data_IF_597966126440
#
_entry.id   IF_597966126440
#
_cell.length_a   1.000
_cell.length_b   1.000
_cell.length_c   1.000
_cell.angle_alpha   90.00
_cell.angle_beta   90.00
_cell.angle_gamma   90.00
#
_symmetry.space_group_name_H-M   'P 1'
#
loop_
_entity.id
_entity.type
_entity.pdbx_description
1 polymer ?
#
# COMPACT_ATOMS: atom_id res chain seq x y z
N UNK A 1 13.66 17.00 9.05
CA UNK A 1 13.20 17.08 7.86
C UNK A 1 12.81 15.25 7.56
N UNK A 2 11.40 15.20 7.13
CA UNK A 2 10.96 13.81 6.65
C UNK A 2 10.60 13.55 5.59
N UNK A 3 10.31 12.30 5.12
CA UNK A 3 10.08 11.52 3.78
C UNK A 3 9.01 10.51 4.08
N UNK A 4 7.82 10.28 3.51
CA UNK A 4 7.09 9.73 3.71
C UNK A 4 6.17 9.47 2.44
N UNK A 5 6.37 8.10 1.98
CA UNK A 5 6.31 7.38 1.14
C UNK A 5 5.03 6.62 0.91
N UNK A 6 4.26 6.47 0.06
CA UNK A 6 3.36 5.38 -0.99
C UNK A 6 4.73 4.09 -1.21
N UNK A 7 3.67 3.10 -1.39
CA UNK A 7 4.87 1.60 -1.39
C UNK A 7 4.20 1.45 -2.98
N UNK A 8 3.26 1.19 -3.44
CA UNK A 8 2.75 0.38 -4.70
C UNK A 8 2.23 1.65 -5.27
N UNK A 9 3.17 1.03 -6.89
CA UNK A 9 3.15 2.25 -7.55
C UNK A 9 4.24 3.27 -7.31
N UNK A 10 4.90 3.18 -6.03
CA UNK A 10 5.73 4.16 -5.92
C UNK A 10 7.02 4.18 -5.82
N UNK A 11 7.28 2.71 -4.72
CA UNK A 11 8.38 2.01 -4.55
C UNK A 11 8.47 0.86 -4.79
N UNK A 12 7.84 0.12 -5.01
CA UNK A 12 7.69 -1.26 -5.45
C UNK A 12 6.32 -1.28 -6.91
N UNK A 13 7.09 -1.83 -7.93
CA UNK A 13 6.17 -2.18 -9.27
C UNK A 13 5.14 -3.70 -8.60
N UNK A 14 4.29 -3.41 -8.36
CA UNK A 14 3.19 -4.73 -8.39
C UNK A 14 2.92 -5.04 -9.42
N UNK A 15 2.22 -6.35 -10.09
CA UNK A 15 0.97 -5.88 -10.37
C UNK A 15 0.32 -7.62 -10.12
N UNK A 16 -1.07 -7.47 -9.42
CA UNK A 16 -2.19 -8.94 -9.36
C UNK A 16 -3.05 -8.62 -10.01
N UNK A 17 -3.73 -9.71 -10.21
CA UNK A 17 -5.01 -10.74 -10.69
C UNK A 17 -5.51 -11.14 -10.29
N UNK A 18 -6.30 -10.87 -9.51
CA UNK A 18 -7.44 -11.63 -8.98
C UNK A 18 -8.67 -11.81 -9.63
N UNK A 19 -8.72 -11.80 -10.75
CA UNK A 19 -9.84 -12.76 -11.67
C UNK A 19 -9.25 -14.06 -12.53
N UNK A 20 -8.10 -14.14 -11.95
CA UNK A 20 -7.26 -15.76 -12.35
C UNK A 20 -8.16 -16.82 -11.61
N UNK A 21 -8.86 -17.84 -12.37
CA UNK A 21 -9.77 -19.01 -12.23
C UNK A 21 -8.77 -19.81 -11.31
N UNK A 22 -7.16 -19.97 -11.46
CA UNK A 22 -6.48 -20.60 -10.61
C UNK A 22 -6.34 -20.36 -9.35
N UNK A 23 -5.90 -18.72 -9.33
CA UNK A 23 -6.39 -18.10 -7.66
C UNK A 23 -7.62 -18.86 -7.07
N UNK A 24 -8.62 -18.49 -7.49
CA UNK A 24 -9.88 -19.20 -6.94
C UNK A 24 -10.02 -20.67 -6.75
N UNK A 25 -9.85 -21.57 -7.63
CA UNK A 25 -9.48 -22.99 -7.21
C UNK A 25 -8.46 -23.34 -6.24
N UNK A 26 -7.29 -22.04 -6.18
CA UNK A 26 -6.21 -22.72 -5.21
C UNK A 26 -6.72 -22.52 -3.80
N UNK A 27 -7.79 -21.47 -3.78
CA UNK A 27 -8.49 -20.93 -2.53
C UNK A 27 -9.52 -21.71 -2.08
N UNK A 28 -10.34 -22.34 -2.99
CA UNK A 28 -11.00 -23.51 -2.68
C UNK A 28 -10.05 -25.07 -1.92
N UNK A 29 -9.35 -25.08 -2.61
CA UNK A 29 -8.59 -25.55 -2.17
C UNK A 29 -7.95 -25.94 -0.97
N UNK A 30 -7.48 -25.03 -0.58
CA UNK A 30 -7.07 -24.47 0.79
C UNK A 30 -8.33 -24.67 2.13
N UNK A 31 -9.21 -23.87 1.44
CA UNK A 31 -10.67 -24.05 2.11
C UNK A 31 -11.25 -25.45 2.14
N UNK A 32 -11.16 -26.75 2.02
CA UNK A 32 -11.62 -28.05 1.54
C UNK A 32 -12.75 -28.12 0.77
N UNK A 33 -12.77 -27.32 -0.02
CA UNK A 33 -13.67 -27.11 -0.93
C UNK A 33 -13.65 -27.70 -2.53
N UNK A 34 -14.72 -28.41 -3.37
CA UNK A 34 -14.04 -28.43 -4.64
C UNK A 34 -13.72 -27.54 -5.27
N UNK A 35 -12.79 -27.66 -6.23
CA UNK A 35 -12.03 -26.94 -7.13
C UNK A 35 -13.35 -26.45 -7.84
N UNK A 36 -14.49 -26.98 -8.55
CA UNK A 36 -15.20 -26.81 -9.67
C UNK A 36 -15.98 -25.34 -9.01
N UNK A 37 -16.15 -25.04 -7.28
CA UNK A 37 -16.79 -24.05 -7.32
C UNK A 37 -15.90 -22.32 -6.75
N UNK A 38 -15.51 -22.53 -7.12
CA UNK A 38 -14.38 -21.28 -7.28
C UNK A 38 -14.89 -19.65 -7.71
N UNK A 39 -16.25 -20.49 -8.60
CA UNK A 39 -17.21 -19.08 -8.74
C UNK A 39 -17.70 -18.44 -7.07
N UNK A 40 -18.49 -19.62 -6.69
CA UNK A 40 -19.27 -19.55 -5.67
C UNK A 40 -18.06 -18.89 -4.37
N UNK A 41 -17.20 -19.27 -4.21
CA UNK A 41 -15.81 -18.86 -3.37
C UNK A 41 -15.92 -17.37 -3.06
N UNK A 42 -15.61 -17.10 -4.77
CA UNK A 42 -14.88 -15.73 -5.03
C UNK A 42 -16.51 -14.84 -4.71
N UNK A 43 -17.51 -14.91 -4.67
CA UNK A 43 -18.79 -14.67 -4.39
C UNK A 43 -18.56 -14.31 -3.04
N UNK A 44 -18.60 -15.25 -2.53
CA UNK A 44 -18.47 -15.06 -0.93
C UNK A 44 -17.66 -14.22 -0.46
N UNK A 45 -16.24 -14.20 -0.98
CA UNK A 45 -15.38 -13.58 -0.52
C UNK A 45 -15.39 -11.99 -0.85
N UNK A 46 -16.41 -11.20 -2.33
CA UNK A 46 -16.52 -10.62 -2.58
C UNK A 46 -17.97 -9.54 -1.54
N UNK A 47 -18.31 -10.65 -1.22
CA UNK A 47 -19.48 -10.34 -0.57
C UNK A 47 -19.49 -9.83 0.87
N UNK A 48 -18.34 -10.46 1.28
CA UNK A 48 -17.92 -10.45 2.58
C UNK A 48 -16.84 -9.06 2.88
N UNK A 49 -16.31 -8.97 1.32
CA UNK A 49 -15.63 -7.67 1.41
C UNK A 49 -16.53 -6.56 1.61
N UNK A 50 -17.74 -6.42 1.21
CA UNK A 50 -18.85 -5.54 0.33
C UNK A 50 -19.71 -5.07 1.55
N UNK A 51 -20.03 -6.10 2.51
CA UNK A 51 -20.46 -6.15 3.88
C UNK A 51 -19.33 -5.56 5.18
N UNK A 52 -18.41 -5.42 5.33
CA UNK A 52 -17.54 -5.03 5.80
C UNK A 52 -17.40 -3.39 5.62
N UNK A 53 -17.65 -2.91 4.56
CA UNK A 53 -16.86 -1.31 4.03
C UNK A 53 -18.43 -0.73 4.29
N UNK A 54 -17.76 0.25 4.62
CA UNK A 54 -18.48 1.24 5.84
C UNK A 54 -19.14 2.60 5.10
N UNK A 55 -17.91 3.03 4.55
CA UNK A 55 -17.87 4.20 3.72
C UNK A 55 -16.71 4.75 2.59
N UNK A 56 -16.43 5.79 1.91
CA UNK A 56 -15.41 5.34 0.57
C UNK A 56 -14.09 5.45 1.12
N UNK A 57 -13.91 5.82 2.32
CA UNK A 57 -12.28 5.80 2.92
C UNK A 57 -12.39 5.09 3.60
N UNK A 58 -13.81 3.95 4.45
CA UNK A 58 -13.04 3.05 5.15
C UNK A 58 -12.31 1.58 4.33
N UNK A 59 -10.98 1.27 5.02
CA UNK A 59 -10.35 0.26 4.39
C UNK A 59 -11.13 -0.56 5.15
N UNK A 60 -11.10 -1.85 4.55
CA UNK A 60 -11.86 -3.45 5.76
C UNK A 60 -9.89 -3.66 5.85
N UNK A 61 -10.02 -4.65 6.89
CA UNK A 61 -8.95 -5.50 6.99
C UNK A 61 -9.62 -7.16 6.38
N UNK A 62 -8.61 -7.39 5.48
CA UNK A 62 -9.21 -8.74 4.62
C UNK A 62 -9.07 -9.94 5.75
N UNK A 63 -7.82 -9.63 6.88
CA UNK A 63 -7.74 -10.49 8.09
C UNK A 63 -9.69 -11.06 8.62
N UNK A 64 -10.36 -10.27 8.80
CA UNK A 64 -11.40 -10.51 8.98
C UNK A 64 -12.63 -11.14 7.76
N UNK A 65 -12.32 -10.96 6.73
CA UNK A 65 -12.83 -11.67 5.60
C UNK A 65 -12.26 -13.18 5.57
N UNK A 66 -11.31 -13.55 5.30
CA UNK A 66 -10.26 -14.63 5.87
C UNK A 66 -10.77 -15.39 6.46
N UNK A 67 -10.60 -14.87 8.02
CA UNK A 67 -11.25 -15.48 9.07
C UNK A 67 -12.59 -15.95 9.17
N UNK A 68 -13.47 -14.86 8.84
CA UNK A 68 -15.08 -15.68 8.44
C UNK A 68 -15.11 -16.60 7.26
N UNK A 69 -14.31 -16.80 6.41
CA UNK A 69 -14.77 -18.15 5.62
C UNK A 69 -13.78 -19.24 5.84
N UNK A 70 -12.99 -19.37 7.08
CA UNK A 70 -11.97 -20.37 7.67
C UNK A 70 -13.35 -20.75 8.94
N UNK A 71 -13.94 -19.64 9.16
CA UNK A 71 -14.67 -20.07 10.65
C UNK A 71 -15.74 -20.83 10.19
N UNK A 72 -16.50 -20.29 9.25
CA UNK A 72 -17.57 -20.60 8.44
C UNK A 72 -17.54 -22.25 8.68
N UNK A 73 -16.56 -22.74 7.69
CA UNK A 73 -16.14 -24.23 7.64
C UNK A 73 -15.21 -24.74 8.24
N UNK A 74 -15.31 -24.16 9.93
CA UNK A 74 -14.81 -25.19 11.03
C UNK A 74 -13.44 -25.86 10.76
N UNK A 75 -12.46 -24.91 10.05
CA UNK A 75 -11.06 -25.31 9.74
C UNK A 75 -9.94 -24.68 10.53
N UNK A 76 -8.79 -24.93 10.54
CA UNK A 76 -7.73 -24.35 12.02
C UNK A 76 -6.27 -24.17 11.09
N UNK A 77 -6.69 -23.65 9.98
CA UNK A 77 -5.69 -22.70 9.23
C UNK A 77 -5.71 -21.03 9.65
N UNK A 78 -5.12 -20.53 9.70
CA UNK A 78 -5.29 -18.52 10.01
C UNK A 78 -5.42 -18.10 9.40
N UNK A 79 -6.25 -16.58 9.05
CA UNK A 79 -6.12 -16.28 8.19
C UNK A 79 -4.98 -15.24 7.62
N UNK A 80 -4.13 -15.65 8.05
CA UNK A 80 -2.57 -15.08 7.36
C UNK A 80 -1.99 -15.96 6.51
N UNK A 81 -1.95 -17.38 7.05
CA UNK A 81 -1.93 -18.45 6.05
C UNK A 81 -3.06 -18.26 5.11
N UNK A 82 -4.21 -17.83 5.25
CA UNK A 82 -5.20 -18.15 3.66
C UNK A 82 -5.00 -16.92 2.81
N UNK A 83 -4.57 -15.48 3.74
CA UNK A 83 -4.39 -14.27 3.16
C UNK A 83 -2.96 -14.40 1.90
N UNK A 84 -1.86 -15.31 2.83
CA UNK A 84 -0.57 -15.56 2.09
C UNK A 84 -0.70 -16.55 0.62
N UNK A 85 -1.63 -17.52 0.89
CA UNK A 85 -1.84 -18.32 -0.42
C UNK A 85 -2.75 -17.41 -1.46
N UNK A 86 -3.87 -16.95 -0.67
CA UNK A 86 -4.28 -15.67 -2.17
C UNK A 86 -3.60 -14.84 -2.53
N UNK A 87 -2.82 -13.92 -1.84
CA UNK A 87 -1.35 -13.10 -2.48
C UNK A 87 -0.69 -14.07 -3.50
N UNK A 88 0.08 -14.98 -2.72
CA UNK A 88 0.77 -15.90 -3.74
C UNK A 88 0.17 -16.22 -5.45
N UNK A 89 -1.19 -16.34 -4.88
CA UNK A 89 -1.44 -16.86 -6.63
C UNK A 89 -2.43 -16.09 -7.13
N UNK A 90 -2.08 -14.45 -6.88
CA UNK A 90 -2.82 -13.54 -7.04
C UNK A 90 -1.72 -12.97 -7.95
N UNK A 91 -0.70 -12.50 -7.25
CA UNK A 91 0.46 -12.14 -7.80
C UNK A 91 1.25 -12.29 -9.32
N UNK A 92 1.23 -11.31 -9.82
CA UNK A 92 1.78 -11.76 -11.47
C UNK A 92 3.48 -11.31 -10.91
N UNK A 93 3.58 -10.00 -10.47
CA UNK A 93 5.17 -8.93 -10.38
C UNK A 93 4.84 -8.63 -9.52
N UNK A 94 6.01 -8.46 -8.30
CA UNK A 94 6.40 -7.89 -7.50
C UNK A 94 8.00 -7.73 -7.02
N UNK A 95 8.34 -6.31 -7.66
CA UNK A 95 10.24 -5.98 -7.48
C UNK A 95 9.95 -4.60 -6.74
N UNK A 96 10.99 -4.21 -6.44
CA UNK A 96 11.62 -2.70 -6.50
C UNK A 96 11.52 -2.08 -7.75
N UNK A 97 11.21 -0.91 -8.08
CA UNK A 97 11.56 0.39 -8.85
C UNK A 97 13.59 0.38 -9.02
N UNK A 98 13.78 0.94 -10.00
CA UNK A 98 15.14 1.06 -10.03
C UNK A 98 15.95 2.23 -8.98
N UNK A 99 16.94 2.38 -8.35
CA UNK A 99 17.14 3.22 -7.50
C UNK A 99 16.52 3.30 -6.52
N UNK A 100 15.41 2.74 -6.18
CA UNK A 100 14.74 2.57 -4.32
C UNK A 100 15.90 2.30 -3.69
N UNK A 101 16.11 1.11 -3.60
CA UNK A 101 16.31 1.08 -2.56
C UNK A 101 17.81 1.96 -1.88
N UNK A 102 18.76 1.76 -3.25
CA UNK A 102 19.77 3.47 -3.26
C UNK A 102 19.46 4.60 -2.45
N UNK A 103 18.42 5.07 -2.74
CA UNK A 103 17.50 6.57 -2.61
C UNK A 103 17.13 6.10 -1.03
N UNK A 104 16.49 5.44 -0.47
CA UNK A 104 15.92 5.21 0.71
C UNK A 104 17.63 4.88 1.85
N UNK A 105 18.63 4.07 1.41
CA UNK A 105 19.51 3.86 2.18
C UNK A 105 20.55 5.38 2.13
N UNK A 106 20.20 6.06 1.15
CA UNK A 106 21.23 7.38 1.02
C UNK A 106 20.51 8.53 2.39
N UNK A 107 19.01 8.69 1.78
CA UNK A 107 18.07 9.45 2.89
C UNK A 107 18.72 9.39 4.15
N UNK A 108 18.64 8.23 4.60
CA UNK A 108 18.73 7.52 6.11
C UNK A 108 19.78 8.16 6.28
N UNK A 109 21.11 8.12 5.35
CA UNK A 109 22.33 8.81 5.82
C UNK A 109 22.41 10.24 6.13
N UNK A 110 21.58 10.84 5.48
CA UNK A 110 21.41 12.42 5.84
C UNK A 110 20.99 12.86 7.40
N UNK A 111 20.18 11.98 7.89
CA UNK A 111 19.67 11.98 9.12
C UNK A 111 18.58 12.16 8.96
N UNK A 112 17.87 12.46 7.59
CA UNK A 112 16.06 12.34 7.57
C UNK A 112 15.25 11.33 8.26
N UNK A 113 14.21 11.60 8.49
CA UNK A 113 13.06 10.22 8.96
C UNK A 113 12.69 9.66 7.89
N UNK A 114 12.36 8.68 7.71
CA UNK A 114 12.21 7.72 6.51
C UNK A 114 10.57 6.94 6.81
N UNK A 115 9.63 7.35 6.11
CA UNK A 115 7.98 7.14 6.62
C UNK A 115 7.66 6.13 5.77
N UNK A 116 6.53 5.30 5.59
CA UNK A 116 5.88 4.60 5.04
C UNK A 116 4.36 4.76 5.37
N UNK A 117 3.46 5.41 4.18
CA UNK A 117 1.89 5.55 4.63
C UNK A 117 1.23 5.01 3.28
N UNK A 118 0.97 3.93 3.31
CA UNK A 118 0.05 3.23 1.92
C UNK A 118 -1.27 2.70 2.43
N UNK A 119 -1.84 2.61 1.14
CA UNK A 119 -3.05 1.90 1.25
C UNK A 119 -3.33 0.49 0.62
N UNK A 120 -2.78 -0.18 1.72
CA UNK A 120 -2.34 -2.04 1.86
C UNK A 120 -3.20 -2.48 2.84
N UNK A 121 -3.23 -3.93 2.49
CA UNK A 121 -3.37 -4.99 3.43
C UNK A 121 -2.16 -5.57 4.10
N UNK A 122 -2.50 -5.47 5.83
CA UNK A 122 -1.25 -5.73 6.30
C UNK A 122 -0.77 -6.98 6.07
N UNK A 123 -1.93 -7.87 6.35
CA UNK A 123 -2.11 -9.43 6.03
C UNK A 123 -0.74 -9.96 5.20
N UNK A 124 -0.74 -9.41 3.90
CA UNK A 124 -0.14 -9.88 2.97
C UNK A 124 1.29 -8.85 2.69
N UNK A 125 1.54 -7.90 3.10
CA UNK A 125 2.13 -6.23 2.91
C UNK A 125 3.36 -6.14 3.43
N UNK A 126 3.12 -6.68 4.80
CA UNK A 126 4.19 -6.98 5.59
C UNK A 126 5.60 -7.95 5.37
N UNK A 127 5.07 -9.07 4.69
CA UNK A 127 5.96 -10.22 4.33
C UNK A 127 6.52 -9.62 3.30
N UNK A 128 5.92 -8.74 1.93
CA UNK A 128 6.23 -7.95 0.98
C UNK A 128 7.52 -7.18 1.21
N UNK A 129 7.09 -6.05 2.23
CA UNK A 129 8.40 -5.75 2.85
C UNK A 129 9.36 -6.09 3.35
N UNK A 130 9.54 -7.20 4.04
CA UNK A 130 10.65 -8.29 4.40
C UNK A 130 11.17 -8.94 3.20
N UNK A 131 10.56 -9.40 2.22
CA UNK A 131 10.75 -10.47 0.54
C UNK A 131 11.72 -8.92 0.03
N UNK A 132 11.08 -7.88 -0.13
CA UNK A 132 11.62 -6.81 -0.94
C UNK A 132 12.76 -6.19 0.11
N UNK A 133 13.20 -6.64 1.11
CA UNK A 133 14.29 -5.81 1.92
C UNK A 133 14.43 -4.63 2.36
N UNK A 134 12.53 -4.23 2.33
CA UNK A 134 12.06 -2.51 2.75
C UNK A 134 12.00 -2.31 4.09
N UNK A 135 11.69 -3.33 4.77
CA UNK A 135 11.34 -2.97 6.30
C UNK A 135 11.80 -1.92 7.27
N UNK A 136 13.69 -2.56 7.03
CA UNK A 136 14.64 -1.61 7.59
C UNK A 136 15.09 -0.19 7.43
N UNK A 137 14.84 -0.53 6.14
CA UNK A 137 14.69 1.15 5.57
C UNK A 137 13.58 2.18 6.21
N UNK A 138 12.40 2.07 6.76
CA UNK A 138 11.47 3.11 7.25
C UNK A 138 12.02 3.31 8.72
N UNK A 139 11.59 4.48 9.48
CA UNK A 139 11.55 4.66 11.00
C UNK A 139 10.01 4.53 11.46
N UNK A 140 9.06 4.22 10.39
CA UNK A 140 7.47 4.15 10.96
C UNK A 140 6.67 3.37 9.29
N UNK A 141 6.20 2.47 9.80
CA UNK A 141 5.26 2.10 8.56
C UNK A 141 3.91 2.19 9.20
N UNK A 142 2.86 2.79 8.52
CA UNK A 142 1.39 2.81 8.61
C UNK A 142 0.59 2.38 7.26
N UNK A 143 0.00 1.21 7.04
CA UNK A 143 -0.99 0.83 6.33
C UNK A 143 -2.55 0.70 6.67
N UNK A 144 -3.43 1.05 5.57
CA UNK A 144 -4.44 1.43 5.93
C UNK A 144 -5.32 0.98 6.61
N UNK A 145 -5.21 -1.16 6.31
CA UNK A 145 -5.86 -2.10 7.01
C UNK A 145 -5.69 -1.72 8.11
N UNK A 146 -4.57 -1.84 8.81
CA UNK A 146 -4.55 -1.43 10.38
C UNK A 146 -5.43 -0.31 10.86
N UNK A 147 -5.32 0.84 10.00
CA UNK A 147 -6.22 1.65 10.81
C UNK A 147 -7.52 2.43 10.59
N UNK A 148 -8.23 0.98 9.58
CA UNK A 148 -9.48 1.34 9.23
C UNK A 148 -9.69 2.50 8.42
N UNK A 149 -8.72 3.37 7.34
CA UNK A 149 -9.09 4.44 6.83
C UNK A 149 -8.07 4.29 5.71
N UNK A 150 -8.42 4.89 4.42
CA UNK A 150 -7.41 5.16 3.71
C UNK A 150 -6.96 6.40 3.20
N UNK A 151 -6.08 6.91 2.46
CA UNK A 151 -6.00 7.79 1.72
C UNK A 151 -6.77 7.98 0.47
N UNK A 152 -7.13 9.23 0.14
CA UNK A 152 -6.79 10.64 0.66
C UNK A 152 -7.57 10.97 1.61
N UNK A 153 -8.42 10.06 2.69
CA UNK A 153 -8.38 11.12 4.30
C UNK A 153 -7.96 11.29 4.66
N UNK A 154 -7.95 12.70 5.41
CA UNK A 154 -6.87 13.57 5.98
C UNK A 154 -6.77 12.51 7.49
N UNK A 155 -7.43 12.02 7.97
CA UNK A 155 -7.80 10.93 9.21
C UNK A 155 -6.36 10.19 9.05
N UNK A 156 -6.01 9.62 7.72
CA UNK A 156 -4.68 8.73 8.07
C UNK A 156 -3.50 9.35 7.78
N UNK A 157 -3.15 10.32 7.53
CA UNK A 157 -2.14 11.38 7.90
C UNK A 157 -2.14 12.34 9.34
N UNK A 158 -3.14 12.35 9.76
CA UNK A 158 -3.40 13.07 11.46
C UNK A 158 -2.77 11.42 12.19
N UNK A 159 -2.82 10.63 12.15
CA UNK A 159 -2.82 9.07 12.39
C UNK A 159 -0.96 9.12 12.29
N UNK A 160 -0.70 9.24 10.98
CA UNK A 160 1.03 8.74 10.68
C UNK A 160 1.47 10.20 11.38
N UNK A 161 0.95 11.49 11.72
CA UNK A 161 1.64 12.93 12.17
C UNK A 161 1.56 11.83 13.69
N UNK A 162 0.46 11.94 14.64
CA UNK A 162 1.06 11.32 16.08
C UNK A 162 1.64 10.57 16.24
N UNK A 163 1.37 9.13 15.51
CA UNK A 163 2.59 8.36 15.62
C UNK A 163 3.96 8.25 15.16
N UNK A 164 4.04 8.83 14.36
CA UNK A 164 5.56 8.91 14.02
C UNK A 164 6.65 10.23 14.74
N UNK A 165 5.35 11.07 15.31
CA UNK A 165 6.18 11.98 16.27
C UNK A 165 6.61 12.73 14.97
N UNK A 166 5.80 13.23 13.76
CA UNK A 166 6.24 14.31 12.66
C UNK A 166 4.95 15.32 12.88
N UNK A 167 5.38 16.14 11.80
CA UNK A 167 4.81 17.04 11.15
C UNK A 167 4.63 17.68 9.90
N UNK A 168 3.49 17.81 9.04
CA UNK A 168 3.23 18.44 7.74
C UNK A 168 4.40 19.01 7.12
N UNK A 169 4.35 20.38 8.16
CA UNK A 169 5.35 21.40 7.61
C UNK A 169 7.01 21.35 7.25
N UNK A 170 7.34 19.76 7.86
CA UNK A 170 8.46 19.33 7.60
C UNK A 170 8.92 18.00 7.03
N UNK A 171 7.83 18.05 6.30
CA UNK A 171 7.37 16.51 5.61
C UNK A 171 6.76 16.45 3.84
N UNK A 172 7.65 15.29 3.64
CA UNK A 172 7.58 15.23 1.95
C UNK A 172 6.50 14.21 2.06
N UNK A 173 5.48 14.32 0.96
CA UNK A 173 5.01 13.25 0.45
C UNK A 173 5.15 12.66 -0.25
N UNK A 174 5.57 11.88 -0.97
CA UNK A 174 5.68 11.03 -2.37
C UNK A 174 4.96 9.71 -2.84
N UNK A 175 4.34 10.06 -3.58
CA UNK A 175 3.76 9.11 -4.24
C UNK A 175 3.26 9.14 -5.68
N UNK A 176 2.59 8.15 -6.24
CA UNK A 176 2.53 7.94 -7.83
C UNK A 176 0.88 8.00 -7.83
N UNK A 177 -0.46 8.19 -7.17
CA UNK A 177 -1.35 8.52 -7.26
C UNK A 177 -1.95 10.02 -6.62
N UNK A 178 -2.29 10.72 -8.17
CA UNK A 178 -2.72 12.10 -7.24
C UNK A 178 -3.87 12.30 -6.53
N UNK A 179 -4.51 11.29 -6.89
CA UNK A 179 -5.94 11.22 -5.89
C UNK A 179 -5.60 10.94 -4.46
N UNK A 180 -4.71 10.07 -4.24
CA UNK A 180 -5.15 9.01 -3.14
C UNK A 180 -3.82 9.79 -2.14
N UNK A 181 -2.54 10.17 -2.60
CA UNK A 181 -1.21 10.49 -2.58
C UNK A 181 -1.42 12.26 -2.09
N UNK A 182 -1.44 12.55 -3.89
CA UNK A 182 -1.13 14.18 -3.67
C UNK A 182 -1.97 14.92 -3.33
N UNK A 183 -3.29 14.36 -3.71
CA UNK A 183 -4.61 15.47 -3.16
C UNK A 183 -4.42 15.44 -1.37
N UNK A 184 -4.83 14.18 -0.93
CA UNK A 184 -4.46 13.88 0.50
C UNK A 184 -3.52 14.30 1.38
N UNK A 185 -2.31 14.30 0.67
CA UNK A 185 -1.16 14.72 1.61
C UNK A 185 -1.54 16.50 1.25
N UNK A 186 -1.58 16.87 0.11
CA UNK A 186 -1.79 18.67 0.51
C UNK A 186 -2.98 18.79 1.29
N UNK A 187 -4.23 18.16 1.40
CA UNK A 187 -5.05 18.66 2.37
C UNK A 187 -4.57 18.90 3.52
N UNK A 188 -3.99 18.29 4.10
CA UNK A 188 -2.91 18.84 5.10
C UNK A 188 -1.53 19.19 5.69
N UNK A 189 -1.83 19.66 4.14
CA UNK A 189 -0.31 20.77 4.35
C UNK A 189 1.25 20.24 3.95
N UNK A 190 0.87 19.06 3.43
CA UNK A 190 2.14 18.29 3.61
C UNK A 190 2.88 18.90 2.15
N UNK A 191 4.28 19.39 1.49
CA UNK A 191 4.88 19.15 0.34
C UNK A 191 4.92 18.03 -0.07
N UNK A 192 4.01 18.03 -1.69
CA UNK A 192 3.97 17.03 -2.51
C UNK A 192 5.17 16.65 -3.32
N UNK A 193 5.71 15.20 -3.61
CA UNK A 193 6.62 14.80 -4.97
C UNK A 193 5.71 13.92 -5.81
N UNK A 194 5.27 14.09 -6.54
CA UNK A 194 5.14 13.26 -7.48
C UNK A 194 5.83 12.42 -8.40
N UNK A 195 5.69 11.17 -8.78
CA UNK A 195 6.32 9.96 -9.83
C UNK A 195 5.26 9.62 -10.74
N UNK A 196 5.40 9.82 -11.65
CA UNK A 196 4.19 8.80 -12.70
C UNK A 196 5.30 7.42 -12.86
N UNK A 197 4.18 6.67 -12.97
CA UNK A 197 4.83 5.45 -13.22
C UNK A 197 3.60 4.74 -13.76
N UNK A 198 3.70 3.34 -14.43
CA UNK A 198 2.81 2.80 -15.37
C UNK A 198 1.60 2.75 -14.42
N UNK A 199 1.72 2.61 -13.12
CA UNK A 199 0.76 2.32 -12.34
C UNK A 199 -0.09 3.64 -12.03
N UNK A 200 0.38 4.57 -12.49
CA UNK A 200 -0.32 5.87 -12.30
C UNK A 200 -1.57 6.24 -12.63
N UNK A 201 -3.01 6.51 -11.94
CA UNK A 201 -3.71 6.86 -12.58
C UNK A 201 -4.17 7.88 -13.33
N UNK A 202 -4.96 7.93 -14.41
CA UNK A 202 -5.47 9.32 -15.24
C UNK A 202 -6.72 9.51 -14.31
N UNK A 203 -6.78 11.00 -13.94
CA UNK A 203 -7.37 11.58 -13.43
C UNK A 203 -8.18 12.95 -14.69
N UNK A 204 -9.13 13.49 -14.93
CA UNK A 204 -9.72 13.97 -15.47
C UNK A 204 -10.25 15.29 -14.84
N UNK A 205 -10.31 15.51 -13.39
CA UNK A 205 -10.69 16.69 -12.29
C UNK A 205 -9.68 17.04 -11.85
N UNK A 206 -9.95 18.75 -11.30
CA UNK A 206 -9.24 19.53 -11.03
C UNK A 206 -8.37 18.99 -9.84
N UNK A 207 -7.51 18.59 -9.70
CA UNK A 207 -6.51 18.35 -8.47
C UNK A 207 -5.49 19.00 -8.18
N UNK A 208 -4.78 19.29 -7.02
CA UNK A 208 -3.78 20.28 -6.92
C UNK A 208 -2.56 19.62 -7.50
N UNK A 209 -2.01 21.09 -7.86
CA UNK A 209 -0.43 20.36 -8.70
C UNK A 209 0.23 19.84 -7.55
N UNK A 210 1.17 18.95 -7.73
CA UNK A 210 2.16 18.64 -7.02
C UNK A 210 3.31 19.81 -6.91
N UNK A 211 3.92 20.08 -5.61
CA UNK A 211 5.07 20.97 -5.42
C UNK A 211 6.42 20.48 -6.49
N UNK A 212 6.63 19.08 -6.45
CA UNK A 212 7.67 18.24 -7.63
C UNK A 212 6.87 17.47 -8.22
N UNK A 213 7.86 17.17 -9.15
CA UNK A 213 7.28 15.99 -10.10
C UNK A 213 8.56 15.25 -11.08
N UNK A 214 8.90 14.29 -10.54
CA UNK A 214 10.19 13.33 -10.87
C UNK A 214 9.78 12.62 -12.14
N UNK A 215 10.28 12.40 -12.91
CA UNK A 215 9.81 11.50 -14.26
C UNK A 215 10.37 9.97 -14.30
N UNK A 216 11.21 9.54 -13.46
CA UNK A 216 12.09 8.35 -13.13
C UNK A 216 12.70 8.28 -11.77
N UNK A 217 12.99 7.50 -11.49
CA UNK A 217 13.64 7.04 -10.34
C UNK A 217 14.78 7.43 -10.02
N UNK A 218 15.38 8.00 -11.00
CA UNK A 218 16.58 8.58 -10.97
C UNK A 218 16.68 9.35 -10.82
N UNK A 219 16.26 10.39 -11.44
CA UNK A 219 15.35 12.00 -11.06
C UNK A 219 14.81 11.92 -9.77
N UNK A 220 13.52 11.30 -9.51
CA UNK A 220 13.30 11.00 -7.81
C UNK A 220 14.87 11.44 -7.07
N UNK A 221 15.71 10.66 -6.74
CA UNK A 221 16.27 10.04 -5.67
C UNK A 221 16.89 11.04 -5.86
N UNK A 222 17.85 11.45 -7.34
CA UNK A 222 18.72 12.78 -6.86
C UNK A 222 17.83 14.57 -6.51
N UNK A 223 16.24 14.03 -6.56
CA UNK A 223 15.74 15.37 -6.06
C UNK A 223 15.49 15.18 -4.77
N UNK A 224 15.29 14.20 -3.97
CA UNK A 224 14.77 14.33 -3.02
C UNK A 224 16.35 14.14 -1.40
N UNK A 225 17.14 14.01 -2.30
CA UNK A 225 18.81 13.76 -1.60
C UNK A 225 18.99 15.33 -1.49
N UNK A 226 18.69 16.30 -2.74
CA UNK A 226 18.76 17.84 -3.24
C UNK A 226 18.22 18.31 -2.08
N UNK A 227 16.79 17.86 -2.05
CA UNK A 227 15.95 18.38 -0.67
C UNK A 227 16.16 17.89 0.85
N UNK A 228 16.98 16.95 1.20
CA UNK A 228 17.12 16.58 2.11
C UNK A 228 19.08 17.55 3.05
N UNK A 229 19.43 17.61 1.83
CA UNK A 229 20.84 18.66 1.96
C UNK A 229 20.75 19.99 2.14
N UNK A 230 19.82 20.46 1.66
CA UNK A 230 19.19 22.22 1.70
C UNK A 230 18.76 23.12 2.44
#
# INVERSE_FOLDING_TARGET
>A
MNFVFDLYGTLADIWTDEELPALWRGVCATLGEDEDRYIEVKREYAESCAALKKDKYHEIDLNEVFESMITSRGLRISAKELALIFRSLSIVRLRLFPYVRQMLTALRKTGAGVYLVSNAQECFTRYELDTLGLTSCFDGIMLSSEEGVKKPSELIFHRAFKEFGISARDSYYIGNDMHDDILGAHGVGMKTVYIETEQSGKYCCDLPEPDYVAKDHGELKDLLLSLAMG
#
